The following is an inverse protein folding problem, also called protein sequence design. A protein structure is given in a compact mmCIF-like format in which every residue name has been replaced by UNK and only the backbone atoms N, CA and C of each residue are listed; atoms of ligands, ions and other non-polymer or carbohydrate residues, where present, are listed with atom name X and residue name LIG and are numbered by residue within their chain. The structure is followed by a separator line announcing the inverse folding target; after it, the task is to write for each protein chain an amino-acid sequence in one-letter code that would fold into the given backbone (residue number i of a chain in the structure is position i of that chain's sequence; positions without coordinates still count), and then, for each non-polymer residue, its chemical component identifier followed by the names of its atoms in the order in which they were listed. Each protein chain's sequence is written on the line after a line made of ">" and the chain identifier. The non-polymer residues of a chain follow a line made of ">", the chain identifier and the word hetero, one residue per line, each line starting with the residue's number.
data_IF_236531783803
#
_entry.id   IF_236531783803
#
_cell.length_a   1.000
_cell.length_b   1.000
_cell.length_c   1.000
_cell.angle_alpha   90.00
_cell.angle_beta   90.00
_cell.angle_gamma   90.00
#
_symmetry.space_group_name_H-M   'P 1'
#
loop_
_entity.id
_entity.type
_entity.pdbx_description
1 polymer ?
#
# COMPACT_ATOMS: atom_id res chain seq x y z
N UNK A 1 13.32 6.09 -9.96
CA UNK A 1 14.36 5.74 -11.22
C UNK A 1 14.79 6.61 -11.90
N UNK A 2 14.29 7.27 -12.96
CA UNK A 2 14.10 8.34 -13.66
C UNK A 2 15.11 9.59 -13.30
N UNK A 3 15.21 9.84 -11.48
CA UNK A 3 15.96 10.86 -11.04
C UNK A 3 17.03 10.26 -10.96
N UNK A 4 17.19 9.44 -10.29
CA UNK A 4 18.30 8.61 -10.28
C UNK A 4 19.21 7.96 -11.74
N UNK A 5 19.08 7.69 -12.65
CA UNK A 5 19.11 7.70 -13.58
C UNK A 5 20.07 9.26 -14.54
N UNK A 6 18.87 10.12 -14.40
CA UNK A 6 19.37 11.60 -14.64
C UNK A 6 20.72 12.52 -13.81
N UNK A 7 20.64 11.62 -12.46
CA UNK A 7 21.74 12.11 -11.39
C UNK A 7 23.12 11.23 -12.20
N UNK A 8 22.73 10.38 -12.34
CA UNK A 8 23.92 9.66 -12.88
C UNK A 8 24.82 10.28 -14.30
N UNK A 9 23.52 10.37 -15.37
CA UNK A 9 23.72 10.91 -16.55
C UNK A 9 24.82 12.62 -16.43
N UNK A 10 23.67 13.13 -15.43
CA UNK A 10 24.96 14.51 -15.06
C UNK A 10 25.60 13.93 -14.32
N UNK A 11 26.43 13.42 -14.07
CA UNK A 11 27.89 13.02 -13.02
C UNK A 11 27.80 13.70 -11.16
N UNK A 12 26.40 14.00 -11.17
CA UNK A 12 26.07 14.04 -9.79
C UNK A 12 26.16 12.90 -8.63
N UNK A 13 26.42 12.95 -7.79
CA UNK A 13 26.95 12.27 -5.93
C UNK A 13 25.67 12.12 -5.13
N UNK A 14 24.59 13.00 -5.45
CA UNK A 14 23.07 13.10 -4.22
C UNK A 14 22.54 11.87 -4.12
N UNK A 15 21.89 11.13 -3.18
CA UNK A 15 20.95 10.45 -3.14
C UNK A 15 19.81 10.39 -3.56
N UNK A 16 19.11 9.50 -4.15
CA UNK A 16 17.85 9.66 -4.55
C UNK A 16 17.03 8.77 -3.36
N UNK A 17 15.82 8.62 -2.85
CA UNK A 17 15.33 7.83 -2.17
C UNK A 17 13.70 8.10 -2.17
N UNK A 18 13.23 7.36 -2.05
CA UNK A 18 11.78 7.09 -2.72
C UNK A 18 11.18 6.40 -1.31
N UNK A 19 9.93 6.99 -0.86
CA UNK A 19 9.46 6.32 0.42
C UNK A 19 8.52 5.76 0.29
N UNK A 20 8.03 4.65 -0.07
CA UNK A 20 6.76 3.97 -0.39
C UNK A 20 5.63 3.12 0.70
N UNK A 21 4.36 3.59 1.05
CA UNK A 21 3.92 2.54 1.60
C UNK A 21 3.36 0.89 1.59
N UNK A 22 3.06 0.11 2.66
CA UNK A 22 3.05 -1.36 2.14
C UNK A 22 1.55 -1.49 1.22
N UNK A 23 0.38 -0.17 1.37
CA UNK A 23 -0.19 -0.73 0.44
C UNK A 23 0.04 0.39 -0.87
N UNK A 24 0.78 0.97 -1.28
CA UNK A 24 1.07 1.90 -1.81
C UNK A 24 2.00 0.61 -3.31
N UNK A 25 3.18 -0.42 -2.24
CA UNK A 25 3.97 -1.05 -3.05
C UNK A 25 3.30 -2.64 -3.73
N UNK A 26 1.93 -2.35 -3.31
CA UNK A 26 1.04 -3.53 -4.09
C UNK A 26 0.56 -3.21 -5.68
N UNK A 27 0.49 -1.66 -5.71
CA UNK A 27 0.44 -1.26 -7.09
C UNK A 27 0.79 -1.55 -8.29
N UNK A 28 0.62 -1.66 -9.28
CA UNK A 28 1.72 -2.12 -10.89
C UNK A 28 3.07 -1.36 -11.02
N UNK A 29 2.69 0.20 -11.05
CA UNK A 29 3.77 1.05 -11.07
C UNK A 29 4.50 0.56 -10.39
N UNK A 30 4.77 0.04 -9.04
CA UNK A 30 5.61 -0.15 -8.09
C UNK A 30 6.34 -1.62 -8.41
N UNK A 31 5.57 -2.48 -8.88
CA UNK A 31 6.27 -3.37 -9.38
C UNK A 31 7.59 -3.13 -9.91
N UNK A 32 6.98 -2.70 -11.39
CA UNK A 32 7.51 -2.09 -12.99
C UNK A 32 8.97 -1.14 -12.50
N UNK A 33 8.87 -0.67 -11.59
CA UNK A 33 9.64 0.37 -11.03
C UNK A 33 10.69 -0.31 -10.54
N UNK A 34 10.52 -1.22 -9.96
CA UNK A 34 11.37 -2.13 -8.99
C UNK A 34 11.97 -3.13 -9.85
N UNK A 35 11.40 -3.64 -10.51
CA UNK A 35 12.05 -4.64 -12.11
C UNK A 35 12.91 -3.73 -12.88
N UNK A 36 12.69 -2.47 -13.03
CA UNK A 36 13.45 -1.63 -14.16
C UNK A 36 14.41 -1.19 -13.26
N UNK A 37 14.70 -0.81 -11.73
CA UNK A 37 15.64 -0.30 -11.07
C UNK A 37 16.71 -1.42 -11.03
N UNK A 38 16.09 -2.74 -10.27
CA UNK A 38 17.34 -3.75 -10.23
C UNK A 38 17.70 -4.17 -11.19
N UNK A 39 17.17 -4.28 -12.52
CA UNK A 39 18.09 -4.71 -13.90
C UNK A 39 18.96 -3.40 -14.28
N UNK A 40 19.01 -2.18 -14.20
CA UNK A 40 19.45 -0.80 -14.18
C UNK A 40 20.69 -0.97 -12.71
N UNK A 41 21.04 -1.05 -11.80
CA UNK A 41 21.49 -1.86 -11.00
C UNK A 41 22.05 -0.22 -10.85
N UNK A 42 20.99 0.92 -10.70
CA UNK A 42 21.15 2.42 -9.97
C UNK A 42 21.46 2.20 -8.53
N UNK A 43 22.18 3.05 -8.03
CA UNK A 43 21.86 3.60 -6.61
C UNK A 43 20.54 4.40 -5.97
N UNK A 44 19.48 3.45 -5.79
CA UNK A 44 18.42 4.00 -5.19
C UNK A 44 17.70 3.22 -4.25
N UNK A 45 17.35 4.45 -3.34
CA UNK A 45 17.20 3.49 -1.78
C UNK A 45 15.94 3.75 -2.10
N UNK A 46 15.24 2.82 -1.55
CA UNK A 46 13.35 2.62 -1.39
C UNK A 46 13.07 2.39 0.14
N UNK A 47 12.54 3.30 0.79
CA UNK A 47 11.95 2.82 1.89
C UNK A 47 10.66 2.06 1.61
N UNK A 48 10.73 1.02 2.50
CA UNK A 48 9.13 0.54 2.51
C UNK A 48 8.75 0.56 3.73
N UNK A 49 8.04 1.95 4.13
CA UNK A 49 6.93 2.20 5.20
C UNK A 49 5.63 1.06 5.05
N UNK A 50 6.23 0.57 6.18
CA UNK A 50 5.08 -0.80 6.33
C UNK A 50 4.53 -0.40 8.11
N UNK A 51 3.45 -0.18 8.05
CA UNK A 51 2.44 0.32 9.13
C UNK A 51 1.50 -0.43 8.92
N UNK A 52 1.15 -1.35 8.30
CA UNK A 52 -0.28 -2.61 8.23
C UNK A 52 -1.19 -1.53 7.71
N UNK A 53 -1.50 -0.99 7.42
CA UNK A 53 -2.33 0.17 7.27
C UNK A 53 -2.56 0.99 6.09
N UNK A 54 -3.62 0.56 5.26
CA UNK A 54 -3.92 1.98 4.09
C UNK A 54 -5.35 2.20 4.60
N UNK A 55 -6.35 2.69 3.72
CA UNK A 55 -7.17 3.68 3.91
C UNK A 55 -8.58 2.20 4.70
N UNK A 56 -8.11 0.94 4.16
CA UNK A 56 -8.64 -0.12 4.52
C UNK A 56 -7.50 -1.02 4.59
N UNK A 57 -7.77 -2.55 5.96
CA UNK A 57 -6.31 -3.57 5.77
C UNK A 57 -5.89 -3.68 3.86
N UNK A 58 -4.61 -4.13 4.18
CA UNK A 58 -4.28 -4.43 2.68
C UNK A 58 -4.83 -5.47 2.44
N UNK A 59 -4.80 -5.77 1.15
CA UNK A 59 -5.59 -6.65 0.42
C UNK A 59 -4.32 -7.43 -0.68
N UNK A 60 -4.20 -8.95 -0.98
CA UNK A 60 -3.44 -9.76 -1.51
C UNK A 60 -2.36 -10.29 -0.88
N UNK A 61 -1.53 -11.11 -1.59
CA UNK A 61 -0.96 -12.19 -1.33
C UNK A 61 0.39 -11.42 -1.04
N UNK A 62 0.84 -10.06 -1.51
CA UNK A 62 1.98 -9.64 -0.87
C UNK A 62 2.06 -8.92 0.39
N UNK A 63 0.89 -8.91 0.54
CA UNK A 63 0.42 -8.68 2.48
C UNK A 63 0.95 -9.55 2.87
N UNK A 64 0.61 -10.86 2.40
CA UNK A 64 0.53 -11.93 3.52
C UNK A 64 2.29 -12.44 3.78
N UNK A 65 3.09 -12.01 2.13
CA UNK A 65 4.65 -11.62 2.37
C UNK A 65 5.16 -10.87 3.01
N UNK A 66 4.39 -9.58 3.17
CA UNK A 66 5.18 -8.45 3.95
C UNK A 66 5.04 -8.74 5.63
N UNK A 67 4.20 -9.37 5.51
CA UNK A 67 3.70 -9.48 7.51
C UNK A 67 4.28 -10.91 7.55
N UNK A 68 4.71 -11.96 7.11
CA UNK A 68 6.31 -13.18 7.28
C UNK A 68 7.44 -12.25 7.08
N UNK A 69 7.81 -11.54 6.39
CA UNK A 69 8.96 -10.77 7.01
C UNK A 69 9.13 -9.54 8.31
N UNK A 70 7.69 -9.11 8.38
CA UNK A 70 7.75 -8.42 9.47
C UNK A 70 8.08 -9.10 10.76
N UNK A 71 7.53 -10.61 10.93
CA UNK A 71 7.65 -11.27 11.88
C UNK A 71 8.68 -12.05 12.55
N UNK A 72 9.82 -11.65 11.37
CA UNK A 72 11.15 -12.13 11.54
C UNK A 72 12.19 -10.44 12.10
N UNK A 73 12.00 -9.64 12.23
CA UNK A 73 12.33 -8.70 13.03
C UNK A 73 12.55 -9.05 14.43
N UNK A 74 14.24 -9.12 14.53
CA UNK A 74 14.65 -9.22 15.87
C UNK A 74 14.60 -8.74 16.66
N UNK A 75 14.80 -8.99 17.72
CA UNK A 75 15.24 -7.88 19.11
C UNK A 75 16.27 -6.65 18.60
N UNK A 76 16.14 -5.65 19.97
CA UNK A 76 16.74 -4.21 19.60
C UNK A 76 18.23 -5.00 19.48
N UNK A 77 18.70 -5.30 20.39
CA UNK A 77 19.76 -6.29 20.67
C UNK A 77 20.43 -6.70 19.35
N UNK A 78 19.81 -7.89 18.92
CA UNK A 78 20.36 -8.73 17.68
C UNK A 78 20.44 -7.70 16.76
N UNK A 79 19.25 -6.66 16.56
CA UNK A 79 19.69 -5.65 15.49
C UNK A 79 21.06 -4.71 15.50
N UNK A 80 20.96 -4.33 16.47
CA UNK A 80 22.06 -3.29 16.87
C UNK A 80 23.32 -3.90 16.53
N UNK A 81 23.49 -5.21 17.22
CA UNK A 81 24.90 -6.00 16.83
C UNK A 81 24.54 -6.66 15.77
N UNK A 82 23.67 -6.92 14.38
CA UNK A 82 24.02 -7.02 13.29
C UNK A 82 24.54 -5.38 12.20
N UNK A 83 24.04 -4.69 12.68
CA UNK A 83 24.07 -3.28 11.96
C UNK A 83 25.74 -2.54 12.48
N UNK A 84 26.59 -3.89 13.21
CA UNK A 84 27.61 -3.39 13.49
C UNK A 84 28.74 -3.76 12.64
N UNK A 85 28.20 -5.10 12.41
CA UNK A 85 29.24 -6.34 11.41
C UNK A 85 28.89 -6.68 10.16
N UNK A 86 27.89 -6.23 9.62
CA UNK A 86 27.14 -6.47 8.62
C UNK A 86 26.25 -5.00 8.14
N UNK A 87 26.40 -4.32 6.99
CA UNK A 87 26.46 -3.71 6.31
C UNK A 87 24.92 -3.66 5.79
N UNK A 88 23.34 -3.22 6.41
CA UNK A 88 22.43 -3.04 5.72
C UNK A 88 21.84 -4.60 5.80
N UNK A 89 21.86 -5.48 6.40
CA UNK A 89 21.52 -6.67 7.07
C UNK A 89 20.19 -6.83 6.71
N UNK A 90 19.94 -8.19 6.13
CA UNK A 90 18.34 -8.59 5.92
C UNK A 90 18.29 -10.03 7.01
N UNK A 91 17.24 -9.43 7.82
CA UNK A 91 16.59 -10.59 8.74
C UNK A 91 15.46 -11.57 8.03
N UNK A 92 15.55 -11.68 6.68
CA UNK A 92 14.37 -12.39 6.17
C UNK A 92 15.49 -13.64 6.16
N UNK A 93 14.21 -14.89 6.24
CA UNK A 93 14.83 -16.31 6.63
C UNK A 93 15.21 -16.69 4.91
N UNK A 94 15.25 -15.99 4.06
CA UNK A 94 15.61 -16.30 2.42
C UNK A 94 15.95 -15.33 1.88
N UNK A 95 16.14 -15.48 0.60
CA UNK A 95 16.24 -14.70 -0.74
C UNK A 95 14.68 -13.93 -0.46
N UNK A 96 14.63 -12.52 -0.60
CA UNK A 96 13.05 -12.10 -0.82
C UNK A 96 12.82 -12.20 -2.49
N UNK A 97 11.04 -11.66 -2.78
CA UNK A 97 11.18 -11.42 -3.94
C UNK A 97 12.20 -9.82 -4.40
N UNK A 98 12.30 -9.50 -3.93
CA UNK A 98 13.11 -8.00 -3.81
C UNK A 98 14.70 -8.24 -4.44
N UNK A 99 15.34 -9.29 -3.89
CA UNK A 99 16.66 -10.11 -4.13
C UNK A 99 16.18 -10.56 -4.92
N UNK A 100 15.48 -11.06 -5.66
CA UNK A 100 15.41 -11.75 -7.10
C UNK A 100 15.10 -10.59 -8.00
N UNK A 101 14.45 -9.69 -7.77
CA UNK A 101 14.32 -8.38 -8.82
C UNK A 101 15.73 -7.66 -9.20
N UNK A 102 17.14 -8.41 -8.56
CA UNK A 102 18.17 -7.45 -8.05
C UNK A 102 17.70 -5.88 -7.39
N UNK A 103 17.16 -6.03 -6.68
CA UNK A 103 16.98 -5.05 -5.21
C UNK A 103 17.27 -5.24 -3.97
N UNK A 104 18.51 -5.07 -3.42
CA UNK A 104 18.72 -5.86 -2.29
C UNK A 104 17.95 -5.47 -0.80
N UNK A 105 17.31 -6.59 -0.73
CA UNK A 105 15.97 -6.60 0.97
C UNK A 105 17.12 -5.79 2.13
N UNK A 106 16.87 -5.13 2.82
CA UNK A 106 17.42 -4.54 4.13
C UNK A 106 16.55 -4.76 5.08
N UNK A 107 16.79 -5.38 6.26
CA UNK A 107 15.18 -5.41 7.55
C UNK A 107 15.12 -6.59 7.46
N UNK A 108 13.58 -6.20 8.30
CA UNK A 108 12.70 -5.10 8.85
C UNK A 108 13.69 -4.53 9.80
N UNK A 109 13.25 -3.43 10.34
CA UNK A 109 14.12 -2.22 11.02
C UNK A 109 12.73 -1.76 11.75
N UNK A 110 12.93 -1.10 12.79
CA UNK A 110 12.15 -0.11 13.89
C UNK A 110 12.19 1.47 13.27
N UNK A 111 11.25 1.86 12.61
CA UNK A 111 10.73 2.96 12.37
C UNK A 111 10.94 4.26 13.28
N UNK A 112 10.65 3.48 14.70
CA UNK A 112 10.38 4.59 15.27
C UNK A 112 11.63 4.87 16.42
N UNK A 113 12.74 3.58 16.14
CA UNK A 113 13.98 4.10 16.70
C UNK A 113 15.07 4.95 16.14
N UNK A 114 15.10 5.79 16.18
CA UNK A 114 15.85 7.40 15.95
C UNK A 114 17.49 6.81 15.40
N UNK A 115 17.78 6.08 16.78
CA UNK A 115 19.08 5.69 16.32
C UNK A 115 19.45 4.72 15.49
N UNK A 116 18.84 3.77 15.46
CA UNK A 116 18.60 2.87 14.67
C UNK A 116 18.54 2.92 13.05
N UNK A 117 17.43 4.09 12.93
CA UNK A 117 17.53 4.63 11.52
C UNK A 117 18.48 5.71 10.96
N UNK A 118 18.93 6.34 12.06
CA UNK A 118 20.10 7.26 11.50
C UNK A 118 21.26 5.92 10.81
N UNK A 119 21.78 5.18 11.85
CA UNK A 119 22.72 4.16 11.58
C UNK A 119 22.16 3.25 9.86
N UNK A 120 20.82 3.03 9.65
CA UNK A 120 20.99 2.45 8.57
C UNK A 120 20.37 3.52 7.34
N UNK A 121 19.99 4.41 7.57
CA UNK A 121 20.18 5.56 6.46
C UNK A 121 21.82 5.93 6.04
N UNK A 122 22.49 5.86 7.07
CA UNK A 122 24.05 6.39 6.97
C UNK A 122 24.85 5.35 5.90
N UNK A 123 24.43 3.59 6.32
CA UNK A 123 24.70 2.44 5.76
C UNK A 123 24.04 2.71 4.15
N UNK A 124 22.98 3.00 4.01
CA UNK A 124 22.38 3.17 2.87
C UNK A 124 22.81 4.15 1.71
N UNK A 125 23.85 4.94 2.23
CA UNK A 125 24.20 6.49 1.78
C UNK A 125 25.34 5.83 1.40
N UNK A 126 26.30 4.67 2.11
CA UNK A 126 27.47 4.15 1.93
C UNK A 126 27.39 3.02 0.74
N UNK A 127 26.10 2.40 1.03
CA UNK A 127 25.60 1.68 -0.16
C UNK A 127 26.07 1.43 -1.62
N UNK A 128 26.43 0.97 -1.82
CA UNK A 128 27.40 1.18 -3.96
C UNK A 128 26.45 0.24 -4.98
N UNK A 129 26.30 -0.84 -4.12
CA UNK A 129 25.77 -2.29 -5.22
C UNK A 129 24.18 -1.89 -5.35
N UNK A 130 24.00 -1.34 -6.29
CA UNK A 130 22.77 -1.05 -6.92
C UNK A 130 21.45 -0.63 -5.94
N UNK A 131 20.43 -0.65 -6.20
CA UNK A 131 19.10 -0.25 -5.62
C UNK A 131 18.83 -1.35 -4.38
N UNK A 132 18.87 -0.45 -3.27
CA UNK A 132 18.57 -1.22 -2.06
C UNK A 132 16.68 -1.06 -1.36
N UNK A 133 16.40 -1.85 -0.79
CA UNK A 133 14.69 -1.69 -0.25
C UNK A 133 15.13 -1.92 1.47
N UNK A 134 14.98 -0.74 1.93
CA UNK A 134 14.99 -0.37 3.74
C UNK A 134 13.95 -1.12 3.90
N UNK A 135 13.11 -2.56 4.25
CA UNK A 135 11.60 -2.43 5.48
C UNK A 135 11.60 -2.03 6.29
N UNK A 136 11.02 -1.35 6.96
CA UNK A 136 10.88 -0.17 8.23
C UNK A 136 9.58 0.14 8.62
N UNK A 137 9.22 -0.65 9.79
CA UNK A 137 8.09 -0.89 10.63
C UNK A 137 7.86 0.34 11.22
N UNK A 138 6.85 0.76 11.26
CA UNK A 138 5.87 1.74 11.50
C UNK A 138 4.73 1.34 12.40
N UNK A 139 4.31 2.36 13.25
CA UNK A 139 2.96 2.29 13.71
C UNK A 139 2.29 3.41 13.26
N UNK A 140 0.86 3.55 12.32
CA UNK A 140 0.46 4.96 12.61
C UNK A 140 -0.30 5.29 13.62
N UNK A 141 -0.33 6.30 13.93
CA UNK A 141 -0.90 7.75 14.91
C UNK A 141 0.38 7.57 15.93
N UNK A 142 1.68 7.24 16.30
CA UNK A 142 2.78 7.08 17.60
C UNK A 142 2.71 8.41 17.20
N UNK A 143 2.46 8.29 18.80
CA UNK A 143 3.04 9.61 19.82
C UNK A 143 1.96 10.61 19.88
N UNK A 144 0.90 10.17 19.25
CA UNK A 144 -0.50 10.39 19.88
C UNK A 144 -1.52 9.58 20.19
N UNK A 145 -1.50 9.58 21.29
CA UNK A 145 -3.02 8.56 21.89
C UNK A 145 -4.29 8.64 21.22
N UNK A 146 -4.82 9.51 21.13
CA UNK A 146 -5.71 9.43 20.15
C UNK A 146 -6.07 8.79 19.09
N UNK A 147 -5.11 8.80 18.41
CA UNK A 147 -4.67 8.23 16.71
C UNK A 147 -4.60 6.79 16.74
N UNK A 148 -3.52 6.76 18.29
CA UNK A 148 -3.20 5.09 18.50
C UNK A 148 -4.65 3.52 18.43
N UNK A 149 -5.62 4.27 18.97
CA UNK A 149 -7.01 3.52 19.69
C UNK A 149 -7.13 3.14 18.72
N UNK A 150 -8.02 1.64 18.62
CA UNK A 150 -8.33 0.18 17.97
C UNK A 150 -9.72 1.04 17.19
N UNK A 151 -9.27 1.31 15.81
CA UNK A 151 -10.42 1.72 15.00
C UNK A 151 -10.69 3.26 14.80
N UNK A 152 -9.75 3.90 14.98
CA UNK A 152 -9.43 5.51 15.37
C UNK A 152 -9.22 5.97 13.71
N UNK A 153 -9.63 6.76 13.12
CA UNK A 153 -9.45 7.26 11.90
C UNK A 153 -9.46 8.17 11.79
N UNK A 154 -7.81 8.35 12.27
CA UNK A 154 -6.93 9.74 11.71
C UNK A 154 -6.26 9.84 10.48
N UNK A 155 -7.03 9.14 9.63
CA UNK A 155 -6.55 9.22 7.84
C UNK A 155 -7.20 10.24 6.97
N UNK A 156 -7.21 10.74 6.87
CA UNK A 156 -7.62 12.42 5.89
C UNK A 156 -8.74 12.74 7.11
N UNK A 157 -8.38 13.52 8.64
CA UNK A 157 -9.37 13.66 9.23
C UNK A 157 -10.07 14.95 9.06
N UNK A 158 -11.33 15.81 9.73
CA UNK A 158 -11.56 16.96 9.97
C UNK A 158 -10.70 17.48 11.13
N UNK A 159 -11.38 18.99 11.23
CA UNK A 159 -10.72 19.15 12.16
C UNK A 159 -10.89 18.97 13.78
N UNK A 160 -10.34 18.78 14.02
CA UNK A 160 -10.43 17.61 15.70
C UNK A 160 -9.61 19.15 17.04
N UNK A 161 -10.04 18.52 17.94
CA UNK A 161 -9.74 18.73 18.83
C UNK A 161 -8.49 18.08 19.52
N UNK A 162 -7.24 18.76 19.35
CA UNK A 162 -5.94 18.25 20.10
C UNK A 162 -5.48 17.33 21.25
N UNK A 163 -6.39 18.07 22.34
CA UNK A 163 -6.35 17.23 23.71
C UNK A 163 -6.99 16.26 24.03
N UNK A 164 -8.20 16.38 23.43
CA UNK A 164 -9.32 15.01 23.49
C UNK A 164 -9.36 13.94 22.15
N UNK A 165 -8.94 14.22 20.57
CA UNK A 165 -9.02 13.74 20.00
C UNK A 165 -10.62 13.86 19.41
N UNK A 166 -11.21 14.68 19.77
CA UNK A 166 -12.44 14.78 19.61
C UNK A 166 -12.72 15.77 18.11
N UNK A 167 -13.22 14.74 16.59
CA UNK A 167 -13.45 14.97 15.62
C UNK A 167 -14.74 16.12 14.93
N UNK A 168 -14.62 17.03 14.70
CA UNK A 168 -15.97 17.99 14.36
C UNK A 168 -16.33 16.92 13.13
N UNK A 169 -18.01 16.68 14.04
CA UNK A 169 -18.78 15.82 12.82
C UNK A 169 -19.60 16.61 11.79
N UNK A 170 -19.28 16.81 11.11
CA UNK A 170 -20.99 18.08 10.24
C UNK A 170 -21.92 16.77 10.32
N UNK A 171 -23.26 17.19 10.67
CA UNK A 171 -24.44 16.74 10.66
C UNK A 171 -24.98 16.58 9.08
N UNK A 172 -24.74 15.38 8.60
CA UNK A 172 -25.76 16.02 7.04
C UNK A 172 -26.82 15.61 7.12
N UNK A 173 -27.49 17.06 6.06
CA UNK A 173 -29.04 17.50 5.82
C UNK A 173 -29.05 16.32 5.19
N UNK A 174 -28.83 15.63 4.47
CA UNK A 174 -29.06 14.44 3.73
C UNK A 174 -28.32 13.24 3.80
N UNK A 175 -28.76 11.69 2.88
CA UNK A 175 -28.19 10.86 3.11
C UNK A 175 -27.03 11.16 2.30
N UNK A 176 -25.62 10.63 2.43
CA UNK A 176 -24.59 10.67 1.64
C UNK A 176 -25.00 9.91 0.48
N UNK A 177 -24.23 9.83 -0.88
CA UNK A 177 -24.52 9.38 -2.11
C UNK A 177 -24.15 7.87 -1.84
N UNK A 178 -23.15 7.79 -0.96
CA UNK A 178 -22.24 6.32 -1.07
C UNK A 178 -23.51 5.68 -0.10
N UNK A 179 -23.89 6.02 0.83
CA UNK A 179 -24.96 5.45 1.82
C UNK A 179 -26.17 5.16 0.69
N UNK A 180 -26.66 5.51 -0.72
CA UNK A 180 -27.77 5.63 -1.17
C UNK A 180 -26.96 4.49 -2.09
N UNK A 181 -26.15 4.68 -2.40
CA UNK A 181 -25.87 3.81 -3.47
C UNK A 181 -25.21 2.03 -2.91
N UNK A 182 -24.94 1.70 -2.25
CA UNK A 182 -24.44 0.99 -0.81
C UNK A 182 -26.12 0.38 -0.97
N UNK A 183 -27.51 1.09 -0.49
CA UNK A 183 -28.61 0.61 0.08
C UNK A 183 -29.10 -0.35 -1.11
N UNK A 184 -28.75 0.83 -2.28
CA UNK A 184 -29.22 0.19 -3.90
C UNK A 184 -28.69 -0.85 -4.22
N UNK A 185 -27.62 -0.89 -4.18
CA UNK A 185 -26.75 -2.50 -4.90
C UNK A 185 -27.44 -3.55 -3.70
N UNK A 186 -27.36 -3.03 -2.58
CA UNK A 186 -27.23 -4.36 -1.66
C UNK A 186 -29.12 -5.25 -1.82
N UNK A 187 -29.96 -4.12 -2.24
CA UNK A 187 -31.46 -4.29 -2.68
C UNK A 187 -31.17 -5.90 -4.07
N UNK A 188 -30.51 -4.70 -4.97
CA UNK A 188 -30.91 -5.12 -6.28
C UNK A 188 -29.93 -6.36 -6.11
N UNK A 189 -28.70 -6.80 -5.33
CA UNK A 189 -27.83 -8.28 -5.49
C UNK A 189 -28.44 -9.04 -4.80
N UNK A 190 -29.56 -9.13 -3.76
CA UNK A 190 -30.58 -9.49 -3.23
C UNK A 190 -31.67 -10.41 -4.21
N UNK A 191 -31.60 -9.57 -5.51
CA UNK A 191 -33.02 -9.97 -6.56
C UNK A 191 -32.04 -10.63 -7.63
N UNK A 192 -30.94 -10.30 -7.80
CA UNK A 192 -30.02 -10.89 -8.58
C UNK A 192 -28.48 -11.32 -8.04
N UNK A 193 -28.39 -12.43 -7.96
CA UNK A 193 -27.37 -13.25 -7.33
C UNK A 193 -25.51 -13.29 -8.07
N UNK A 194 -26.12 -12.65 -9.82
CA UNK A 194 -25.07 -12.27 -10.73
C UNK A 194 -24.35 -10.87 -10.50
N UNK A 195 -24.75 -9.83 -9.07
CA UNK A 195 -24.48 -8.66 -8.76
C UNK A 195 -23.15 -8.86 -7.91
N UNK A 196 -22.13 -8.50 -8.02
CA UNK A 196 -20.84 -8.46 -7.01
C UNK A 196 -20.29 -7.07 -7.36
N UNK A 197 -18.98 -7.06 -6.50
CA UNK A 197 -18.64 -5.56 -6.22
C UNK A 197 -16.91 -5.64 -5.86
N UNK A 198 -16.60 -5.11 -6.83
CA UNK A 198 -15.42 -4.51 -6.88
C UNK A 198 -14.39 -2.96 -6.38
N UNK A 199 -14.10 -3.24 -5.23
CA UNK A 199 -12.62 -1.72 -4.78
C UNK A 199 -11.68 -2.07 -4.90
N UNK A 200 -11.15 -0.36 -4.89
CA UNK A 200 -9.34 -0.91 -5.16
C UNK A 200 -8.69 0.09 -3.85
N UNK A 201 -8.88 -0.69 -2.84
CA UNK A 201 -8.80 -0.22 -1.52
C UNK A 201 -9.54 0.95 -0.96
N UNK A 202 -10.93 1.22 -1.07
CA UNK A 202 -11.42 2.20 -0.52
C UNK A 202 -12.76 1.58 -0.28
N UNK A 203 -13.51 0.38 0.45
CA UNK A 203 -14.34 -0.10 0.60
C UNK A 203 -15.35 0.96 1.47
N UNK A 204 -15.30 1.09 2.42
CA UNK A 204 -15.68 2.39 3.52
C UNK A 204 -16.39 3.66 2.74
N UNK A 205 -15.29 4.26 1.81
CA UNK A 205 -15.60 5.38 0.85
C UNK A 205 -16.46 5.28 0.17
N UNK A 206 -16.57 4.04 -0.68
CA UNK A 206 -17.54 3.18 -1.41
C UNK A 206 -18.80 2.77 -0.82
N UNK A 207 -19.04 2.89 -0.13
CA UNK A 207 -20.26 1.45 0.60
C UNK A 207 -19.94 0.44 0.63
N UNK A 208 -18.91 0.04 -0.21
CA UNK A 208 -18.61 -1.17 -0.26
C UNK A 208 -18.00 -2.62 1.14
N UNK A 209 -17.84 -1.96 2.24
CA UNK A 209 -17.87 -2.10 3.28
C UNK A 209 -19.40 -2.99 3.94
N UNK A 210 -20.33 -2.26 3.53
CA UNK A 210 -21.64 -2.45 3.84
C UNK A 210 -22.13 -3.78 3.08
N UNK A 211 -22.34 -3.33 1.48
CA UNK A 211 -21.95 -4.60 0.55
C UNK A 211 -21.60 -5.98 1.35
N UNK A 212 -20.29 -6.15 1.40
CA UNK A 212 -19.34 -7.02 2.11
C UNK A 212 -20.13 -8.04 3.11
N UNK A 213 -20.73 -7.04 4.05
CA UNK A 213 -21.38 -7.68 5.35
C UNK A 213 -22.11 -8.27 4.86
N UNK A 214 -23.28 -7.95 3.86
CA UNK A 214 -24.40 -8.84 2.96
C UNK A 214 -24.09 -9.95 2.16
N UNK A 215 -23.03 -9.66 1.48
CA UNK A 215 -22.23 -10.50 0.45
C UNK A 215 -21.17 -11.07 0.78
N UNK A 216 -20.48 -11.68 1.52
CA UNK A 216 -19.10 -11.27 1.55
C UNK A 216 -18.16 -12.20 0.34
N UNK A 217 -19.00 -13.04 -0.20
CA UNK A 217 -18.68 -13.90 -1.44
C UNK A 217 -18.43 -13.42 -2.92
N UNK A 218 -19.30 -12.34 -2.62
CA UNK A 218 -19.38 -11.51 -4.09
C UNK A 218 -18.66 -9.95 -3.66
N UNK A 219 -17.77 -9.86 -2.57
CA UNK A 219 -17.17 -8.36 -2.99
C UNK A 219 -15.97 -9.02 -2.77
N UNK A 220 -15.08 -8.06 -3.43
CA UNK A 220 -13.87 -8.04 -3.98
C UNK A 220 -13.31 -6.64 -3.61
N UNK A 221 -11.92 -6.71 -2.89
CA UNK A 221 -10.89 -5.61 -2.53
C UNK A 221 -9.40 -6.01 -3.71
N UNK A 222 -9.15 -5.58 -4.85
CA UNK A 222 -8.21 -5.63 -5.58
C UNK A 222 -6.76 -4.78 -5.10
N UNK A 223 -6.71 -3.76 -3.76
CA UNK A 223 -5.65 -2.80 -3.21
C UNK A 223 -5.90 -1.87 -4.02
N UNK A 224 -4.91 -1.17 -4.04
CA UNK A 224 -4.31 0.15 -5.10
C UNK A 224 -3.98 -0.40 -6.25
N UNK A 225 -5.04 -1.01 -6.88
CA UNK A 225 -4.72 -1.62 -8.28
C UNK A 225 -6.43 -1.47 -9.16
N UNK A 226 -6.15 -0.10 -9.76
CA UNK A 226 -7.79 0.01 -10.11
C UNK A 226 -7.41 -0.11 -11.75
N UNK A 227 -6.16 -0.62 -12.45
CA UNK A 227 -6.51 -1.19 -13.66
C UNK A 227 -6.81 -2.61 -13.75
N UNK A 228 -6.15 -3.07 -12.60
CA UNK A 228 -6.50 -5.12 -12.35
C UNK A 228 -7.64 -4.72 -11.76
N UNK A 229 -8.67 -4.40 -11.18
CA UNK A 229 -9.92 -3.87 -10.87
C UNK A 229 -11.04 -3.51 -12.19
N UNK A 230 -10.39 -3.36 -12.61
CA UNK A 230 -11.30 -3.06 -14.10
C UNK A 230 -11.05 -3.94 -15.32
N UNK A 231 -10.18 -4.20 -15.25
CA UNK A 231 -9.95 -6.03 -16.24
C UNK A 231 -10.40 -6.71 -15.28
N UNK A 232 -10.30 -6.60 -14.15
CA UNK A 232 -11.18 -8.07 -13.12
C UNK A 232 -12.78 -8.37 -13.64
N UNK A 233 -13.35 -6.79 -13.88
CA UNK A 233 -14.63 -7.04 -13.90
C UNK A 233 -14.96 -7.50 -15.36
N UNK A 234 -13.84 -6.84 -16.44
CA UNK A 234 -14.45 -7.33 -17.67
C UNK A 234 -14.28 -8.89 -17.46
N UNK A 235 -13.31 -9.77 -17.16
CA UNK A 235 -13.42 -11.08 -17.08
C UNK A 235 -14.67 -11.46 -16.15
N UNK A 236 -15.02 -11.28 -15.33
CA UNK A 236 -16.20 -11.37 -14.62
C UNK A 236 -17.45 -11.03 -15.50
N UNK A 237 -17.90 -10.22 -16.11
CA UNK A 237 -18.84 -9.73 -17.40
C UNK A 237 -18.77 -10.79 -18.24
N UNK A 238 -17.74 -11.06 -18.91
CA UNK A 238 -17.85 -11.87 -19.78
C UNK A 238 -18.78 -13.69 -19.64
N UNK A 239 -17.80 -13.93 -18.02
CA UNK A 239 -18.79 -15.33 -17.72
C UNK A 239 -20.23 -14.83 -17.16
N UNK A 240 -20.69 -13.72 -17.14
CA UNK A 240 -22.01 -13.10 -17.19
C UNK A 240 -22.33 -12.75 -15.66
N UNK A 241 -21.45 -12.34 -15.15
CA UNK A 241 -21.56 -11.87 -13.98
C UNK A 241 -21.88 -10.23 -13.88
N UNK A 242 -22.75 -9.32 -12.99
CA UNK A 242 -22.89 -7.95 -13.37
C UNK A 242 -22.02 -7.27 -12.09
N UNK A 243 -20.69 -7.08 -12.34
CA UNK A 243 -19.49 -6.38 -11.43
C UNK A 243 -20.18 -4.74 -11.51
N UNK A 244 -19.87 -4.23 -10.13
CA UNK A 244 -19.67 -2.85 -10.06
C UNK A 244 -18.67 -2.29 -9.21
N UNK A 245 -17.71 -2.03 -10.11
CA UNK A 245 -16.50 -1.19 -9.88
C UNK A 245 -16.69 -0.09 -9.10
N UNK A 246 -16.22 0.17 -7.51
CA UNK A 246 -17.00 0.91 -7.07
C UNK A 246 -15.63 2.03 -6.56
N UNK A 247 -15.12 2.95 -7.63
CA UNK A 247 -13.79 3.60 -7.93
C UNK A 247 -14.47 5.00 -7.67
N UNK A 248 -13.34 5.54 -6.60
CA UNK A 248 -13.47 7.25 -6.62
C UNK A 248 -12.83 7.80 -8.07
N UNK A 249 -13.22 8.51 -8.77
CA UNK A 249 -13.42 9.46 -10.09
C UNK A 249 -12.01 9.84 -10.12
N UNK A 250 -11.60 10.78 -9.19
CA UNK A 250 -10.14 10.79 -9.37
C UNK A 250 -8.86 9.63 -9.35
N UNK A 251 -9.38 8.48 -8.75
CA UNK A 251 -8.68 7.65 -8.85
C UNK A 251 -8.87 6.49 -9.96
N UNK A 252 -9.78 6.60 -10.80
CA UNK A 252 -10.42 6.19 -11.98
C UNK A 252 -9.64 6.20 -13.20
N UNK A 253 -8.84 7.34 -13.24
CA UNK A 253 -7.89 7.77 -14.00
C UNK A 253 -7.01 6.62 -14.23
N UNK A 254 -6.39 5.88 -13.26
CA UNK A 254 -5.66 4.86 -13.14
C UNK A 254 -5.79 3.51 -14.05
N UNK A 255 -6.81 3.48 -13.99
CA UNK A 255 -7.89 2.56 -14.71
C UNK A 255 -8.71 2.77 -16.51
N UNK A 256 -8.00 4.12 -17.14
CA UNK A 256 -8.60 4.78 -17.93
C UNK A 256 -8.77 3.72 -19.07
N UNK A 257 -7.36 3.36 -19.90
CA UNK A 257 -6.66 1.96 -20.60
C UNK A 257 -7.49 1.17 -20.34
N UNK A 258 -7.61 0.38 -19.65
CA UNK A 258 -8.30 -0.48 -19.32
C UNK A 258 -10.18 -0.62 -19.69
N UNK A 259 -10.59 0.97 -19.27
CA UNK A 259 -12.49 0.91 -19.46
C UNK A 259 -12.47 0.78 -20.91
N UNK A 260 -11.25 1.89 -21.75
CA UNK A 260 -11.37 1.43 -23.22
C UNK A 260 -10.98 0.15 -23.41
N UNK A 261 -10.12 -0.25 -23.37
CA UNK A 261 -9.17 -1.79 -24.08
C UNK A 261 -10.21 -3.02 -23.67
N UNK A 262 -10.38 -2.98 -22.45
CA UNK A 262 -10.72 -4.79 -21.88
C UNK A 262 -12.00 -4.33 -21.45
N UNK A 263 -12.88 -3.30 -21.40
CA UNK A 263 -14.50 -2.94 -21.27
C UNK A 263 -14.94 -2.68 -22.74
N UNK A 264 -14.98 -1.69 -23.20
CA UNK A 264 -15.71 -0.70 -24.11
C UNK A 264 -15.68 -1.83 -25.79
N UNK A 265 -14.39 -2.70 -25.81
CA UNK A 265 -13.94 -2.81 -27.07
C UNK A 265 -14.27 -3.91 -26.75
#
# INVERSE_FOLDING_TARGET
>A
LGFATARDFKGHNNHIVAVVGDGAITGGMAYEGLNNAGAQRRRLITILNDNNMSIAPPAGALQHFLTHLRNHMPDKAARDAALKVTQLPSFAPSATLFDDLGVHYAGPFDGHDVDEMVLVLEQAKAWTDGPVLLHVITEKGKGYGPAMEPGCKYHGVSKFDIASGAQEKAQPKAPSYTNVFAKALIEEAKADDRICAISAAMPSGTGLDKFGKVFPDRTFDAGIAEQHAVTFCGGLACEGMKPFAAIYSTFLQRGYDQIVHDIAI
#
